data_IF_986235527523
#
_entry.id   IF_986235527523
#
_cell.length_a   1.000
_cell.length_b   1.000
_cell.length_c   1.000
_cell.angle_alpha   90.00
_cell.angle_beta   90.00
_cell.angle_gamma   90.00
#
_symmetry.space_group_name_H-M   'P 1'
#
loop_
_entity.id
_entity.type
_entity.pdbx_description
1 polymer ?
#
# COMPACT_ATOMS: atom_id res chain seq x y z
N UNK A 1 10.57 -1.86 -15.68
CA UNK A 1 11.22 -0.73 -15.83
C UNK A 1 11.44 -0.43 -13.52
N UNK A 2 12.33 -0.10 -13.33
CA UNK A 2 12.79 0.31 -11.92
C UNK A 2 12.75 1.04 -11.76
N UNK A 3 12.25 1.45 -10.34
CA UNK A 3 11.79 2.44 -9.36
C UNK A 3 13.23 3.21 -9.10
N UNK A 4 13.55 4.41 -9.62
CA UNK A 4 14.87 5.10 -9.04
C UNK A 4 14.67 5.64 -7.93
N UNK A 5 15.07 4.73 -6.47
CA UNK A 5 14.92 6.40 -5.09
C UNK A 5 15.81 6.45 -4.59
N UNK A 6 16.29 7.65 -4.52
CA UNK A 6 17.41 8.55 -4.55
C UNK A 6 16.72 9.23 -2.84
N UNK A 7 18.00 8.77 -1.79
CA UNK A 7 17.76 9.59 -0.97
C UNK A 7 18.78 10.85 -0.80
N UNK A 8 18.35 12.08 -0.82
CA UNK A 8 18.69 13.58 -1.15
C UNK A 8 19.30 14.01 0.49
N UNK A 9 18.68 14.29 1.35
CA UNK A 9 18.68 14.47 2.77
C UNK A 9 18.41 14.12 3.67
N UNK A 10 19.01 13.52 4.76
CA UNK A 10 18.04 12.79 6.32
C UNK A 10 18.40 14.50 7.57
N UNK A 11 17.39 14.27 8.02
CA UNK A 11 17.25 15.23 9.68
C UNK A 11 17.97 14.45 10.49
N UNK A 12 19.14 15.84 11.07
CA UNK A 12 20.14 14.78 12.07
C UNK A 12 19.27 14.52 13.04
N UNK A 13 18.26 14.98 13.64
CA UNK A 13 17.50 14.88 14.95
C UNK A 13 16.35 14.34 14.56
N UNK A 14 15.27 14.11 13.85
CA UNK A 14 14.10 13.05 13.38
C UNK A 14 13.92 12.55 12.40
N UNK A 15 13.42 11.72 12.15
CA UNK A 15 13.53 11.10 10.89
C UNK A 15 12.79 11.11 9.39
N UNK A 16 12.68 12.12 9.53
CA UNK A 16 12.07 13.26 8.49
C UNK A 16 13.67 13.26 7.05
N UNK A 17 13.24 12.55 5.93
CA UNK A 17 13.85 12.42 5.23
C UNK A 17 13.54 13.04 3.82
N UNK A 18 13.98 13.09 3.42
CA UNK A 18 13.78 13.92 1.74
C UNK A 18 14.30 13.01 0.13
N UNK A 19 13.41 12.27 -0.07
CA UNK A 19 13.52 11.09 -0.91
C UNK A 19 13.05 11.63 -2.50
N UNK A 20 13.75 11.32 -3.60
CA UNK A 20 13.53 11.72 -5.06
C UNK A 20 12.88 10.19 -5.43
N UNK A 21 11.54 9.97 -6.25
CA UNK A 21 11.29 8.90 -6.49
C UNK A 21 11.09 8.75 -8.26
N UNK A 22 11.89 8.40 -8.94
CA UNK A 22 12.07 8.56 -10.10
C UNK A 22 11.52 7.02 -10.76
N UNK A 23 10.02 7.90 -12.01
CA UNK A 23 9.66 6.05 -12.59
C UNK A 23 9.38 6.60 -14.04
N UNK A 24 10.47 6.37 -15.00
CA UNK A 24 10.24 7.35 -16.32
C UNK A 24 10.63 8.60 -16.56
N UNK A 25 9.44 8.97 -16.78
CA UNK A 25 9.62 10.72 -17.39
C UNK A 25 8.63 11.09 -16.28
N UNK A 26 8.19 10.38 -14.62
CA UNK A 26 7.37 11.44 -13.39
C UNK A 26 8.27 10.94 -12.65
N UNK A 27 8.68 12.19 -12.08
CA UNK A 27 9.57 12.27 -11.08
C UNK A 27 8.73 13.34 -9.82
N UNK A 28 8.79 12.62 -7.85
CA UNK A 28 7.92 13.32 -7.00
C UNK A 28 9.02 13.36 -6.50
N UNK A 29 9.00 14.34 -5.17
CA UNK A 29 10.07 14.66 -3.79
C UNK A 29 9.31 14.21 -2.54
N UNK A 30 9.50 13.82 -1.91
CA UNK A 30 9.03 13.31 -0.21
C UNK A 30 9.91 14.54 0.53
N UNK A 31 9.18 14.52 1.81
CA UNK A 31 7.71 13.97 2.19
C UNK A 31 6.08 14.63 1.45
N UNK A 32 5.57 13.52 1.03
CA UNK A 32 3.97 13.78 0.00
C UNK A 32 2.88 13.51 0.32
N UNK A 33 1.88 14.20 0.82
CA UNK A 33 0.68 13.46 0.84
C UNK A 33 -0.10 13.29 -0.63
N UNK A 34 -0.78 12.05 -0.53
CA UNK A 34 -1.60 11.37 -1.70
C UNK A 34 -2.72 12.18 -1.44
N UNK A 35 -2.95 12.27 -2.96
CA UNK A 35 -4.56 13.26 -3.44
C UNK A 35 -5.83 12.41 -4.01
N UNK A 36 -6.65 12.99 -4.13
CA UNK A 36 -7.83 12.58 -5.05
C UNK A 36 -7.17 12.75 -6.28
N UNK A 37 -8.28 12.31 -7.55
CA UNK A 37 -7.99 12.83 -8.49
C UNK A 37 -8.99 14.27 -8.47
N UNK A 38 -10.13 14.41 -7.51
CA UNK A 38 -11.34 15.47 -7.47
C UNK A 38 -10.56 16.91 -7.35
N UNK A 39 -9.38 16.59 -6.64
CA UNK A 39 -8.54 17.65 -5.72
C UNK A 39 -7.01 17.51 -5.67
N UNK A 40 -6.43 17.33 -7.03
CA UNK A 40 -5.03 16.90 -7.07
C UNK A 40 -4.16 18.10 -6.37
N UNK A 41 -3.64 17.80 -5.17
CA UNK A 41 -2.88 19.02 -4.89
C UNK A 41 -1.53 18.08 -4.74
N UNK A 42 -1.04 17.46 -4.97
CA UNK A 42 0.06 16.29 -5.38
C UNK A 42 0.46 16.30 -6.41
N UNK A 43 1.35 15.40 -6.79
CA UNK A 43 2.41 14.72 -7.82
C UNK A 43 1.45 13.28 -8.34
N UNK A 44 1.07 13.35 -6.74
CA UNK A 44 0.60 11.24 -6.56
C UNK A 44 -0.46 11.11 -6.43
N UNK A 45 -1.24 10.14 -7.32
CA UNK A 45 -2.64 10.20 -7.38
C UNK A 45 -2.61 8.52 -6.47
N UNK A 46 -3.56 8.39 -5.47
CA UNK A 46 -4.15 7.03 -5.18
C UNK A 46 -5.23 6.92 -5.50
N UNK A 47 -5.56 5.37 -6.47
CA UNK A 47 -6.58 4.88 -6.62
C UNK A 47 -7.39 3.96 -6.02
N UNK A 48 -7.44 4.13 -4.79
CA UNK A 48 -8.14 2.68 -3.78
C UNK A 48 -9.60 1.94 -4.52
N UNK A 49 -9.54 0.59 -4.60
CA UNK A 49 -10.27 -0.01 -5.17
C UNK A 49 -10.44 -1.26 -4.01
N UNK A 50 -11.75 -1.73 -3.84
CA UNK A 50 -11.96 -2.71 -3.34
C UNK A 50 -12.77 -3.96 -3.75
N UNK A 51 -12.27 -4.87 -3.75
CA UNK A 51 -13.17 -6.32 -4.72
C UNK A 51 -13.27 -7.49 -3.03
N UNK A 52 -14.86 -7.83 -3.34
CA UNK A 52 -15.01 -8.92 -3.19
C UNK A 52 -14.83 -10.04 -3.80
N UNK A 53 -15.14 -11.22 -3.71
CA UNK A 53 -14.94 -12.23 -4.48
C UNK A 53 -16.26 -12.83 -5.15
N UNK A 54 -17.33 -11.88 -5.23
CA UNK A 54 -18.13 -11.99 -5.90
C UNK A 54 -18.09 -11.03 -7.41
N UNK A 55 -17.49 -9.82 -6.60
CA UNK A 55 -17.34 -8.83 -7.71
C UNK A 55 -15.90 -9.10 -8.67
N UNK A 56 -15.40 -9.62 -8.25
CA UNK A 56 -14.02 -10.54 -9.11
C UNK A 56 -14.99 -11.52 -10.26
N UNK A 57 -15.95 -12.79 -9.76
CA UNK A 57 -16.55 -13.56 -10.08
C UNK A 57 -17.16 -12.83 -11.57
N UNK A 58 -17.95 -11.58 -11.17
CA UNK A 58 -18.48 -10.94 -11.89
C UNK A 58 -17.18 -10.12 -13.28
N UNK A 59 -16.33 -9.72 -12.52
CA UNK A 59 -15.32 -9.40 -13.91
C UNK A 59 -14.94 -10.44 -14.59
N UNK A 60 -14.88 -11.25 -13.83
CA UNK A 60 -14.65 -12.80 -15.07
C UNK A 60 -15.66 -13.55 -15.58
N UNK A 61 -17.11 -13.07 -15.54
CA UNK A 61 -18.16 -13.61 -15.93
C UNK A 61 -18.74 -12.95 -16.94
N UNK A 62 -19.08 -12.04 -16.77
CA UNK A 62 -18.95 -10.49 -17.18
C UNK A 62 -18.47 -9.13 -17.97
N UNK A 63 -18.23 -9.75 -19.11
CA UNK A 63 -17.32 -8.43 -20.23
C UNK A 63 -17.68 -7.36 -20.07
N UNK A 64 -19.28 -6.90 -20.16
CA UNK A 64 -19.72 -5.64 -19.41
C UNK A 64 -19.25 -5.06 -18.00
N UNK A 65 -19.84 -5.93 -17.21
CA UNK A 65 -19.18 -5.13 -16.11
C UNK A 65 -17.74 -5.47 -15.61
N UNK A 66 -16.74 -5.57 -16.41
CA UNK A 66 -15.35 -5.82 -16.48
C UNK A 66 -15.23 -4.16 -16.85
N UNK A 67 -15.68 -4.05 -17.99
CA UNK A 67 -15.25 -2.88 -18.73
C UNK A 67 -15.65 -1.60 -18.48
N UNK A 68 -17.00 -1.73 -17.06
CA UNK A 68 -17.06 -0.71 -16.51
C UNK A 68 -16.67 -0.44 -15.40
N UNK A 69 -15.98 -1.45 -14.90
CA UNK A 69 -15.05 -1.18 -13.84
C UNK A 69 -13.48 -0.58 -14.09
N UNK A 70 -12.72 -1.08 -15.28
CA UNK A 70 -11.86 -0.15 -15.66
C UNK A 70 -12.35 1.22 -16.28
N UNK A 71 -13.32 1.42 -16.64
CA UNK A 71 -14.17 2.84 -17.33
C UNK A 71 -13.77 3.70 -15.91
N UNK A 72 -14.37 3.69 -15.08
CA UNK A 72 -14.36 3.83 -13.83
C UNK A 72 -13.35 4.07 -13.10
N UNK A 73 -12.15 2.98 -13.12
CA UNK A 73 -11.22 3.02 -12.35
C UNK A 73 -10.10 4.02 -13.72
N UNK A 74 -10.43 4.34 -15.06
CA UNK A 74 -9.95 4.99 -15.48
C UNK A 74 -10.31 6.63 -15.85
N UNK A 75 -11.26 6.78 -15.09
CA UNK A 75 -11.74 7.99 -15.15
C UNK A 75 -10.96 8.92 -13.47
N UNK A 76 -10.24 7.97 -13.05
CA UNK A 76 -9.89 8.35 -11.49
C UNK A 76 -8.17 8.23 -11.70
N UNK A 77 -7.74 8.25 -12.83
CA UNK A 77 -6.29 8.42 -13.35
C UNK A 77 -6.04 10.25 -13.72
N UNK A 78 -4.61 10.10 -13.10
CA UNK A 78 -4.44 11.77 -13.32
C UNK A 78 -3.70 11.79 -13.87
N UNK A 79 -2.54 13.17 -14.60
CA UNK A 79 -1.29 13.33 -15.40
C UNK A 79 0.08 12.87 -13.86
N UNK A 80 -0.30 13.09 -12.80
CA UNK A 80 0.47 12.02 -11.84
C UNK A 80 1.02 11.22 -12.08
N UNK A 81 1.77 10.90 -10.73
CA UNK A 81 2.35 9.21 -10.64
C UNK A 81 0.71 8.70 -10.09
N UNK A 82 0.30 8.02 -10.62
CA UNK A 82 -1.03 6.82 -10.50
C UNK A 82 -0.60 5.60 -9.93
N UNK A 83 -1.14 5.76 -8.58
CA UNK A 83 -1.09 3.91 -7.78
C UNK A 83 -2.05 3.59 -7.42
N UNK A 84 -2.76 2.28 -8.14
CA UNK A 84 -3.68 1.35 -7.65
C UNK A 84 -3.54 0.77 -6.48
N UNK A 85 -4.45 1.00 -5.84
CA UNK A 85 -4.04 0.00 -4.52
C UNK A 85 -5.69 -0.90 -4.74
N UNK A 86 -5.40 -2.17 -4.93
CA UNK A 86 -6.75 -2.63 -4.79
C UNK A 86 -6.65 -3.55 -3.31
N UNK A 87 -7.97 -3.51 -2.88
CA UNK A 87 -8.20 -4.77 -1.87
C UNK A 87 -9.34 -5.67 -1.82
N UNK A 88 -8.76 -6.29 -1.79
CA UNK A 88 -9.16 -7.69 -1.91
C UNK A 88 -10.03 -8.40 -0.37
N UNK A 89 -11.46 -8.24 -0.34
CA UNK A 89 -12.26 -7.84 0.94
C UNK A 89 -12.45 -9.02 0.93
N UNK A 90 -12.86 -10.20 0.81
CA UNK A 90 -13.52 -11.69 0.99
C UNK A 90 -12.64 -12.22 2.20
N UNK A 91 -12.99 -12.90 3.12
CA UNK A 91 -12.58 -14.00 4.07
C UNK A 91 -12.23 -15.40 3.61
N UNK A 92 -12.16 -15.40 2.31
CA UNK A 92 -11.93 -16.73 1.63
C UNK A 92 -10.85 -16.39 0.94
N UNK A 93 -9.99 -17.33 0.65
CA UNK A 93 -8.76 -17.45 -0.18
C UNK A 93 -8.81 -17.52 -1.33
N UNK A 94 -8.51 -16.51 -2.41
CA UNK A 94 -8.44 -16.54 -3.92
C UNK A 94 -8.43 -17.05 -4.29
N UNK A 95 -8.69 -18.17 -5.17
CA UNK A 95 -8.07 -18.61 -6.27
C UNK A 95 -7.22 -17.83 -7.11
N UNK A 96 -6.25 -18.88 -8.13
CA UNK A 96 -5.73 -18.04 -8.89
C UNK A 96 -5.98 -17.22 -10.56
N UNK A 97 -7.19 -17.02 -10.78
CA UNK A 97 -7.81 -16.34 -11.70
C UNK A 97 -8.48 -15.42 -10.71
N UNK A 98 -8.75 -14.92 -9.57
CA UNK A 98 -9.22 -13.99 -8.95
C UNK A 98 -8.13 -12.93 -8.52
N UNK A 99 -7.13 -13.77 -8.51
CA UNK A 99 -5.15 -12.97 -8.14
C UNK A 99 -5.02 -12.64 -9.49
N UNK A 100 -5.47 -12.93 -10.70
CA UNK A 100 -5.12 -12.63 -12.45
C UNK A 100 -5.54 -11.43 -12.68
N UNK A 101 -7.28 -11.43 -12.31
CA UNK A 101 -8.31 -10.30 -12.25
C UNK A 101 -7.83 -9.18 -11.35
N UNK A 102 -7.14 -9.28 -10.34
CA UNK A 102 -6.97 -8.33 -9.88
C UNK A 102 -5.51 -7.53 -10.38
N UNK A 103 -4.78 -8.14 -10.75
CA UNK A 103 -3.33 -8.09 -11.10
C UNK A 103 -3.86 -7.13 -12.71
N UNK A 104 -4.16 -7.73 -13.47
CA UNK A 104 -4.87 -7.10 -15.06
C UNK A 104 -5.76 -6.09 -14.44
N UNK A 105 -6.81 -5.85 -13.57
CA UNK A 105 -7.09 -4.11 -13.31
C UNK A 105 -6.00 -3.48 -12.37
N UNK A 106 -5.65 -3.72 -11.55
CA UNK A 106 -3.98 -2.75 -11.08
C UNK A 106 -3.02 -1.99 -11.76
N UNK A 107 -2.77 -3.10 -12.94
CA UNK A 107 -1.65 -2.94 -13.50
C UNK A 107 -2.04 -2.13 -14.52
N UNK A 108 -3.50 -2.43 -15.17
CA UNK A 108 -3.77 -1.34 -16.18
C UNK A 108 -3.84 0.20 -16.29
N UNK A 109 -4.34 0.83 -14.70
CA UNK A 109 -4.59 1.52 -13.91
C UNK A 109 -3.18 2.44 -13.25
N UNK A 110 -2.38 2.19 -13.15
CA UNK A 110 -1.19 2.36 -12.37
C UNK A 110 0.17 2.18 -12.90
N UNK A 111 0.81 3.88 -12.69
CA UNK A 111 2.19 3.71 -12.83
C UNK A 111 3.25 2.62 -12.13
N UNK A 112 2.47 2.50 -11.05
CA UNK A 112 3.50 1.32 -10.14
C UNK A 112 2.35 0.78 -9.75
N UNK A 113 2.78 -0.94 -10.08
CA UNK A 113 2.42 -1.76 -9.14
C UNK A 113 2.19 -2.17 -7.67
N UNK A 114 1.50 -2.78 -7.23
CA UNK A 114 1.24 -2.71 -5.62
C UNK A 114 0.55 -4.48 -5.33
N UNK A 115 1.34 -4.66 -4.20
CA UNK A 115 0.47 -6.09 -3.49
C UNK A 115 -0.71 -5.72 -3.54
N UNK A 116 -2.08 -6.79 -3.25
CA UNK A 116 -2.64 -6.64 -3.31
C UNK A 116 -2.78 -6.14 -1.27
N UNK A 117 -3.82 -5.49 -0.84
CA UNK A 117 -4.38 -5.66 0.25
C UNK A 117 -5.16 -6.74 0.43
N UNK A 118 -5.13 -7.86 1.42
CA UNK A 118 -6.09 -8.56 1.99
C UNK A 118 -6.82 -8.81 3.19
N UNK A 119 -7.47 -7.51 3.10
CA UNK A 119 -8.17 -6.34 4.78
C UNK A 119 -9.20 -7.81 4.94
N UNK A 120 -9.46 -8.46 4.98
CA UNK A 120 -10.23 -9.77 5.87
C UNK A 120 -9.61 -11.01 5.64
N UNK A 121 -9.01 -11.51 5.10
CA UNK A 121 -8.31 -12.29 5.49
C UNK A 121 -7.27 -12.42 6.47
N UNK A 122 -6.50 -11.07 6.58
CA UNK A 122 -5.88 -10.86 7.54
C UNK A 122 -6.87 -10.64 9.54
N UNK A 123 -7.88 -11.21 9.08
CA UNK A 123 -9.29 -10.81 10.18
C UNK A 123 -9.69 -12.41 10.83
N UNK A 124 -9.35 -13.45 9.69
CA UNK A 124 -10.06 -14.58 9.99
C UNK A 124 -9.01 -14.97 10.92
N UNK A 125 -10.04 -15.41 12.21
CA UNK A 125 -9.67 -16.18 13.30
C UNK A 125 -9.19 -16.97 13.68
N UNK A 126 -8.78 -18.21 12.36
CA UNK A 126 -8.48 -19.60 12.03
C UNK A 126 -7.30 -19.22 11.20
N UNK A 127 -6.83 -18.07 11.23
CA UNK A 127 -5.36 -17.64 10.14
C UNK A 127 -4.65 -16.70 11.12
N UNK A 128 -3.84 -17.65 12.31
CA UNK A 128 -2.75 -16.70 13.13
C UNK A 128 -1.17 -17.12 12.71
N UNK A 129 -0.53 -16.62 13.43
CA UNK A 129 0.90 -16.73 13.42
C UNK A 129 1.25 -17.50 12.12
N UNK A 130 2.03 -18.44 11.76
CA UNK A 130 2.62 -18.95 10.88
C UNK A 130 1.85 -19.20 10.15
N UNK A 131 0.82 -19.51 9.70
CA UNK A 131 -0.14 -20.28 8.78
C UNK A 131 -0.63 -18.43 8.24
N UNK A 132 -1.24 -17.46 9.00
CA UNK A 132 -1.03 -16.76 8.07
C UNK A 132 -0.17 -15.80 7.75
N UNK A 133 0.92 -15.67 7.98
CA UNK A 133 2.28 -15.32 7.25
C UNK A 133 2.28 -16.19 5.80
N UNK A 134 2.14 -17.73 5.96
CA UNK A 134 2.28 -18.70 4.81
C UNK A 134 1.65 -18.20 3.88
N UNK A 135 0.39 -17.71 4.05
CA UNK A 135 -0.82 -17.92 3.23
C UNK A 135 -0.62 -16.43 2.69
N UNK A 136 -0.02 -14.87 3.70
CA UNK A 136 0.29 -14.06 2.82
C UNK A 136 1.15 -13.80 2.15
N UNK A 137 1.89 -14.53 2.15
CA UNK A 137 3.38 -14.98 1.38
C UNK A 137 3.26 -15.47 0.11
N UNK A 138 2.46 -16.64 -0.23
CA UNK A 138 1.95 -17.30 -1.09
C UNK A 138 0.87 -16.44 -2.12
N UNK A 139 -0.03 -16.05 -1.39
CA UNK A 139 -1.09 -14.92 -2.15
C UNK A 139 -0.01 -13.76 -2.88
N UNK A 140 0.89 -12.74 -1.97
CA UNK A 140 1.91 -12.37 -3.05
C UNK A 140 2.59 -12.42 -3.77
N UNK A 141 3.26 -13.53 -3.55
CA UNK A 141 3.96 -14.48 -4.46
C UNK A 141 3.09 -15.13 -5.71
N UNK A 142 2.02 -15.24 -5.73
CA UNK A 142 1.05 -15.46 -6.88
C UNK A 142 0.77 -14.22 -7.72
N UNK A 143 0.74 -13.26 -6.72
CA UNK A 143 0.20 -11.47 -7.61
C UNK A 143 1.49 -11.44 -8.10
N UNK A 144 2.69 -11.37 -7.70
CA UNK A 144 4.39 -11.48 -8.26
C UNK A 144 4.16 -11.80 -9.10
N UNK A 145 4.12 -13.15 -9.58
CA UNK A 145 4.74 -13.85 -10.59
C UNK A 145 3.62 -13.66 -11.66
N UNK A 146 2.38 -13.04 -11.49
CA UNK A 146 1.69 -13.00 -12.50
C UNK A 146 2.16 -11.05 -12.82
N UNK A 147 2.26 -10.61 -12.73
CA UNK A 147 2.64 -8.77 -12.76
C UNK A 147 3.79 -9.01 -13.41
N UNK A 148 5.05 -10.08 -12.78
CA UNK A 148 5.73 -10.16 -13.91
C UNK A 148 5.70 -10.70 -15.17
N UNK A 149 4.83 -11.65 -15.74
CA UNK A 149 4.74 -11.91 -17.08
C UNK A 149 4.18 -10.74 -17.77
N UNK A 150 3.45 -9.54 -17.30
CA UNK A 150 3.04 -8.43 -18.23
C UNK A 150 4.29 -7.97 -18.09
N UNK A 151 5.50 -7.60 -17.70
CA UNK A 151 6.49 -7.00 -17.38
C UNK A 151 6.40 -5.68 -17.17
N UNK A 152 7.55 -4.74 -17.23
CA UNK A 152 7.40 -3.15 -17.49
C UNK A 152 7.08 -2.43 -16.23
N UNK A 153 6.84 -2.53 -15.21
CA UNK A 153 5.98 -1.97 -14.33
C UNK A 153 6.78 -2.12 -12.86
N UNK A 154 7.50 -1.34 -11.97
CA UNK A 154 8.02 -1.57 -10.70
C UNK A 154 7.26 -1.99 -9.41
N UNK A 155 7.32 -3.00 -9.01
CA UNK A 155 6.73 -3.62 -7.83
C UNK A 155 7.00 -3.22 -6.73
N UNK A 156 6.00 -2.61 -5.61
CA UNK A 156 6.09 -1.81 -4.48
C UNK A 156 5.08 -3.01 -3.22
N UNK A 157 5.76 -3.99 -2.30
CA UNK A 157 5.32 -4.69 -1.42
C UNK A 157 4.15 -3.90 -0.48
N UNK A 158 3.23 -4.80 -0.10
CA UNK A 158 2.48 -4.03 0.80
C UNK A 158 2.81 -5.25 2.38
N UNK A 159 3.08 -4.24 2.89
CA UNK A 159 3.03 -4.46 4.75
C UNK A 159 1.34 -4.31 5.43
N UNK A 160 1.11 -5.09 6.19
CA UNK A 160 -0.08 -4.92 6.88
C UNK A 160 0.29 -4.73 7.98
N UNK A 161 0.20 -3.44 8.89
CA UNK A 161 0.33 -3.25 10.06
C UNK A 161 -0.58 -4.15 11.11
N UNK A 162 -1.13 -5.15 10.78
CA UNK A 162 -2.05 -5.96 11.46
C UNK A 162 -1.43 -6.86 11.59
N UNK A 163 0.23 -6.95 10.92
CA UNK A 163 0.93 -8.54 10.61
C UNK A 163 1.56 -8.23 12.54
N UNK A 164 1.41 -9.50 13.23
CA UNK A 164 2.49 -9.63 14.44
C UNK A 164 3.81 -9.06 14.18
N UNK A 165 4.46 -8.17 14.99
CA UNK A 165 6.10 -7.76 14.78
C UNK A 165 7.09 -8.62 14.54
N UNK A 166 6.60 -9.74 15.03
CA UNK A 166 7.55 -10.93 14.89
C UNK A 166 7.66 -11.88 13.52
N UNK A 167 6.07 -11.54 12.78
CA UNK A 167 6.25 -11.97 11.66
C UNK A 167 6.48 -11.16 10.44
N UNK A 168 7.41 -9.78 10.76
CA UNK A 168 7.13 -8.76 9.83
C UNK A 168 8.67 -9.09 8.71
N UNK A 169 9.29 -10.03 9.69
CA UNK A 169 11.14 -10.57 9.02
C UNK A 169 11.18 -11.22 7.90
N UNK A 170 10.28 -12.41 7.75
CA UNK A 170 9.98 -13.45 6.34
C UNK A 170 9.28 -12.38 5.65
N UNK A 171 8.43 -11.65 5.78
CA UNK A 171 7.41 -10.65 4.77
C UNK A 171 8.46 -10.11 3.99
N UNK A 172 9.54 -8.87 4.78
CA UNK A 172 10.20 -8.19 4.50
C UNK A 172 11.39 -8.94 3.25
N UNK A 173 12.12 -10.70 4.08
CA UNK A 173 12.91 -11.40 3.17
C UNK A 173 12.33 -11.43 2.13
N UNK A 174 10.82 -11.43 1.80
CA UNK A 174 10.35 -12.40 0.46
C UNK A 174 10.11 -11.40 -0.32
N UNK A 175 10.33 -10.12 -0.08
CA UNK A 175 9.91 -8.78 -1.05
C UNK A 175 11.39 -9.19 -1.35
N UNK A 176 12.64 -9.15 -0.92
CA UNK A 176 13.48 -8.30 -0.71
C UNK A 176 14.11 -9.68 -1.56
N UNK A 177 14.15 -11.15 -1.80
CA UNK A 177 14.22 -11.69 -2.75
C UNK A 177 14.24 -11.94 -3.74
N UNK A 178 12.69 -11.28 -4.07
CA UNK A 178 12.22 -10.81 -5.38
C UNK A 178 12.66 -9.15 -5.87
N UNK A 179 14.12 -8.55 -5.32
CA UNK A 179 14.39 -7.69 -5.45
C UNK A 179 13.06 -6.10 -5.02
N UNK A 180 12.24 -6.53 -3.84
CA UNK A 180 10.99 -5.26 -4.39
C UNK A 180 11.37 -4.52 -2.59
N UNK A 181 11.72 -3.62 -3.11
CA UNK A 181 12.62 -2.85 -2.20
C UNK A 181 12.07 -1.60 -1.32
N UNK A 182 10.68 -0.98 -1.60
CA UNK A 182 10.06 -0.19 -1.25
C UNK A 182 8.60 -0.69 -1.21
N UNK A 183 7.63 -0.14 -0.26
CA UNK A 183 6.41 -0.50 0.58
C UNK A 183 5.47 0.40 1.16
N UNK A 184 3.65 -0.13 0.65
CA UNK A 184 3.05 0.38 1.17
C UNK A 184 2.56 -0.10 2.40
N UNK A 185 2.29 0.50 3.22
CA UNK A 185 2.11 0.25 4.86
C UNK A 185 1.01 0.08 5.22
N UNK A 186 -0.07 -0.66 5.09
CA UNK A 186 -1.33 -0.64 5.91
C UNK A 186 -1.84 -1.05 6.88
N UNK A 187 -2.06 0.43 7.01
CA UNK A 187 -2.14 0.87 8.51
C UNK A 187 -4.03 0.26 9.32
N UNK A 188 -4.90 -0.29 8.02
CA UNK A 188 -6.23 -0.95 8.65
C UNK A 188 -6.53 0.30 9.77
N UNK A 189 -6.78 1.40 9.96
CA UNK A 189 -7.16 2.19 10.84
C UNK A 189 -6.67 2.47 11.70
N UNK A 190 -5.34 1.69 12.02
CA UNK A 190 -4.89 2.09 13.38
C UNK A 190 -3.57 3.00 13.16
N UNK A 191 -3.81 3.99 13.93
CA UNK A 191 -2.91 5.36 14.10
C UNK A 191 -1.23 4.73 14.35
N UNK A 192 -0.48 5.59 13.70
CA UNK A 192 0.97 4.97 13.55
C UNK A 192 1.69 5.29 14.65
N UNK A 193 1.33 5.59 15.64
CA UNK A 193 1.71 5.76 17.25
C UNK A 193 2.08 4.50 18.24
N UNK A 194 1.91 3.02 16.77
CA UNK A 194 2.61 2.13 17.20
C UNK A 194 3.88 1.95 17.02
N UNK A 195 4.48 2.91 17.79
CA UNK A 195 6.23 3.25 17.75
C UNK A 195 6.98 1.58 17.59
N UNK A 196 6.49 0.76 18.37
CA UNK A 196 7.26 -0.70 18.69
C UNK A 196 7.18 -1.01 17.01
N UNK A 197 6.16 -1.55 16.39
CA UNK A 197 5.99 -1.74 15.07
C UNK A 197 6.87 -0.98 14.13
N UNK A 198 6.33 0.22 13.99
CA UNK A 198 7.16 0.80 13.25
C UNK A 198 8.87 0.63 13.10
N UNK A 199 9.29 1.07 14.24
CA UNK A 199 10.53 0.72 14.89
C UNK A 199 11.47 -0.62 14.14
N UNK A 200 10.32 -1.83 14.94
CA UNK A 200 10.72 -2.82 14.27
C UNK A 200 11.30 -2.93 12.96
N UNK A 201 10.20 -2.51 12.02
CA UNK A 201 10.16 -1.73 10.59
C UNK A 201 11.58 -1.40 10.33
N UNK A 202 11.39 -0.80 11.10
CA UNK A 202 12.91 0.32 10.60
C UNK A 202 14.33 -0.41 10.74
N UNK A 203 14.11 -1.29 11.56
CA UNK A 203 15.34 -1.92 11.82
C UNK A 203 15.61 -2.97 10.81
N UNK A 204 14.32 -3.62 10.26
CA UNK A 204 14.25 -4.62 9.25
C UNK A 204 14.83 -3.73 7.76
N UNK A 205 14.59 -2.39 7.82
CA UNK A 205 14.37 -2.10 6.78
C UNK A 205 16.23 -1.95 7.01
N UNK A 206 16.63 -1.49 7.49
CA UNK A 206 18.26 -0.85 7.50
C UNK A 206 19.10 -2.50 7.75
N UNK A 207 18.54 -3.73 8.21
CA UNK A 207 19.14 -4.86 8.43
C UNK A 207 19.28 -5.55 7.06
N UNK A 208 18.37 -5.27 5.55
CA UNK A 208 18.31 -5.32 4.48
C UNK A 208 18.74 -4.59 3.58
N UNK A 209 19.70 -2.99 4.10
CA UNK A 209 20.41 -2.23 3.16
C UNK A 209 19.30 -1.14 2.30
N UNK A 210 17.90 -0.93 2.85
CA UNK A 210 16.92 -0.60 2.38
C UNK A 210 16.31 1.05 2.76
N UNK A 211 17.40 1.07 3.73
CA UNK A 211 17.15 2.85 4.28
C UNK A 211 17.15 3.70 3.48
N UNK A 212 18.05 3.70 2.13
CA UNK A 212 18.32 4.87 1.44
C UNK A 212 18.10 4.57 -0.15
N UNK A 213 17.76 3.34 -0.72
CA UNK A 213 16.99 2.55 -1.29
C UNK A 213 15.60 2.76 -1.46
N UNK A 214 14.69 2.53 -0.91
CA UNK A 214 13.48 2.93 -0.24
C UNK A 214 12.71 3.81 -0.14
N UNK A 215 10.88 3.94 -0.08
CA UNK A 215 10.34 4.81 0.30
C UNK A 215 9.00 3.42 1.02
N UNK A 216 8.70 4.29 1.48
CA UNK A 216 7.55 4.40 2.28
C UNK A 216 6.22 4.59 2.54
N UNK A 217 5.46 4.28 1.99
CA UNK A 217 3.99 4.90 1.58
C UNK A 217 2.93 4.56 2.67
N UNK A 218 2.10 5.24 3.25
CA UNK A 218 1.18 5.10 4.46
C UNK A 218 -0.22 4.89 3.79
N UNK A 219 -1.23 3.85 4.10
CA UNK A 219 -2.51 3.89 3.46
C UNK A 219 -3.30 3.61 4.81
N UNK A 220 -4.67 3.88 4.62
CA UNK A 220 -5.45 3.93 5.68
C UNK A 220 -5.26 4.12 7.16
N UNK A 221 -4.37 4.89 7.44
CA UNK A 221 -3.59 5.61 8.72
C UNK A 221 -5.23 6.30 9.12
N UNK A 222 -5.46 6.15 10.47
CA UNK A 222 -5.74 7.21 11.70
C UNK A 222 -5.21 8.57 11.68
N UNK A 223 -5.80 9.09 11.29
CA UNK A 223 -5.33 11.28 10.78
C UNK A 223 -6.20 11.23 12.40
N UNK A 224 -6.68 10.54 13.35
CA UNK A 224 -7.60 11.11 14.44
C UNK A 224 -8.98 11.34 13.98
N UNK A 225 -9.62 12.25 15.12
CA UNK A 225 -10.81 12.56 15.15
C UNK A 225 -11.17 14.05 15.16
N UNK A 226 -11.34 14.78 14.34
CA UNK A 226 -11.79 16.65 15.12
C UNK A 226 -13.30 16.24 16.16
N UNK A 227 -12.66 16.12 17.08
CA UNK A 227 -13.30 16.27 18.52
C UNK A 227 -14.03 17.59 18.24
N UNK A 228 -15.39 17.76 18.03
CA UNK A 228 -16.04 18.90 17.93
C UNK A 228 -15.59 20.10 19.03
N UNK A 229 -15.06 19.23 20.24
CA UNK A 229 -14.58 20.07 21.42
C UNK A 229 -13.59 20.35 22.09
N UNK A 230 -12.64 20.07 21.01
CA UNK A 230 -11.06 19.96 21.27
C UNK A 230 -10.51 21.45 21.00
N UNK A 231 -10.23 21.31 22.07
CA UNK A 231 -9.36 22.95 21.92
C UNK A 231 -8.18 22.82 20.76
N UNK A 232 -7.41 22.45 20.74
CA UNK A 232 -5.95 21.86 20.07
C UNK A 232 -6.16 20.23 19.38
N UNK A 233 -6.07 20.12 18.14
CA UNK A 233 -6.20 18.46 17.45
C UNK A 233 -4.61 18.40 17.15
N UNK A 234 -4.55 17.15 17.14
CA UNK A 234 -2.85 17.09 17.17
C UNK A 234 -3.17 16.81 15.36
N UNK A 235 -1.98 17.17 15.16
CA UNK A 235 -1.87 17.16 13.57
C UNK A 235 -0.85 15.48 13.31
N UNK A 236 -1.88 14.65 13.16
CA UNK A 236 -1.00 13.98 12.98
C UNK A 236 -0.45 13.04 12.12
N UNK A 237 -1.10 13.74 10.78
CA UNK A 237 -0.86 13.40 9.49
C UNK A 237 1.07 14.12 9.68
N UNK A 238 1.25 15.15 10.09
CA UNK A 238 2.78 15.64 10.12
C UNK A 238 3.45 15.24 11.08
N UNK A 239 2.94 14.36 11.99
CA UNK A 239 3.95 13.22 12.89
C UNK A 239 4.02 11.88 12.57
N UNK A 240 3.05 11.62 11.39
CA UNK A 240 3.31 10.47 10.37
C UNK A 240 4.66 10.31 9.98
N UNK A 241 5.09 11.42 8.89
CA UNK A 241 6.21 12.01 8.64
C UNK A 241 7.69 11.85 9.41
N UNK A 242 7.38 12.35 10.52
CA UNK A 242 8.46 11.65 11.46
C UNK A 242 8.81 10.55 11.61
N UNK A 243 7.86 9.37 11.76
CA UNK A 243 8.55 8.12 11.74
C UNK A 243 8.65 6.99 10.29
N UNK A 244 9.54 8.37 9.65
CA UNK A 244 10.20 7.63 8.48
C UNK A 244 9.08 7.71 7.16
N UNK A 245 7.78 7.57 7.41
CA UNK A 245 7.26 7.80 6.37
C UNK A 245 7.33 8.93 5.43
N UNK A 246 6.91 8.34 3.72
CA UNK A 246 8.14 8.94 2.62
C UNK A 246 6.39 9.56 2.21
N UNK A 247 5.63 8.91 1.95
CA UNK A 247 4.24 9.61 1.61
C UNK A 247 3.25 9.16 2.48
N UNK A 248 2.55 10.27 2.52
CA UNK A 248 0.66 9.87 3.54
C UNK A 248 -0.22 9.52 2.45
N UNK A 249 -0.71 8.35 2.30
CA UNK A 249 -1.32 8.12 1.23
C UNK A 249 -2.87 8.23 2.14
N UNK A 250 -3.80 7.97 1.60
CA UNK A 250 -5.39 8.71 2.12
C UNK A 250 -5.97 7.62 3.24
N UNK A 251 -7.12 7.70 3.33
CA UNK A 251 -8.02 6.66 4.56
C UNK A 251 -9.09 6.46 4.00
N UNK A 252 -9.29 5.10 3.51
CA UNK A 252 -10.54 4.51 2.85
C UNK A 252 -11.59 3.82 3.55
N UNK A 253 -10.99 3.46 5.03
CA UNK A 253 -12.22 2.92 5.53
C UNK A 253 -12.65 3.67 6.31
N UNK A 254 -14.35 2.86 6.42
CA UNK A 254 -15.11 4.06 6.58
C UNK A 254 -15.18 3.98 8.35
N UNK A 255 -15.59 5.17 8.96
CA UNK A 255 -15.53 5.39 10.54
C UNK A 255 -15.83 4.39 10.96
N UNK A 256 -15.74 3.83 12.16
CA UNK A 256 -16.38 2.24 12.94
C UNK A 256 -16.84 3.18 13.84
N UNK A 257 -18.27 2.88 13.68
CA UNK A 257 -19.80 3.90 14.81
C UNK A 257 -19.38 2.41 15.85
N UNK A 258 -18.93 3.11 16.90
CA UNK A 258 -19.68 2.23 18.05
C UNK A 258 -20.54 1.65 18.06
N UNK A 259 -21.45 0.57 18.09
CA UNK A 259 -22.30 0.39 18.85
C UNK A 259 -22.13 -0.93 19.40
#
# INVERSE_FOLDING_TARGET
MKLNVKLEKVDDELMFKRTSICLGSKSIMTPIKASYCENPISDINEIYKKFSLEKLNNCLSDEQHERRTNSEIKREMTNGLNMCIVDYSSSTIPERKHIEMLADIQYEHSDIVVTPIFSNLLRKKDLVGESLTKTFIELTNQYIEIVETLNHKSIVGVIPSKMPRELLRPIVENYCDKNITSFVLDFDGRSIDNTTWIRHLTRLMNDFDLTEKSFLYSVNANEGKFMKNAVEIPAKDFINSGFGIDILGLNHLQPRMNS
#
